data_IF_371294237277
#
_entry.id   IF_371294237277
#
_cell.length_a   1.000
_cell.length_b   1.000
_cell.length_c   1.000
_cell.angle_alpha   90.00
_cell.angle_beta   90.00
_cell.angle_gamma   90.00
#
_symmetry.space_group_name_H-M   'P 1'
#
loop_
_entity.id
_entity.type
_entity.pdbx_description
1 polymer ?
#
# COMPACT_ATOMS: atom_id res chain seq x y z
N UNK A 1 -16.03 12.58 -15.32
CA UNK A 1 -15.29 11.09 -14.48
C UNK A 1 -15.86 11.54 -12.99
N UNK A 2 -16.68 10.45 -12.85
CA UNK A 2 -17.21 10.57 -11.06
C UNK A 2 -15.57 10.29 -10.16
N UNK A 3 -15.66 11.22 -8.97
CA UNK A 3 -14.45 11.34 -8.33
C UNK A 3 -13.76 10.20 -7.68
N UNK A 4 -14.93 9.26 -7.63
CA UNK A 4 -15.22 7.61 -6.66
C UNK A 4 -14.09 7.06 -7.21
N UNK A 5 -14.49 7.32 -8.50
CA UNK A 5 -13.34 6.57 -10.06
C UNK A 5 -12.33 6.70 -10.16
N UNK A 6 -11.87 7.91 -9.96
CA UNK A 6 -10.64 8.52 -9.94
C UNK A 6 -9.87 8.28 -8.57
N UNK A 7 -10.51 8.32 -7.56
CA UNK A 7 -9.62 7.73 -6.40
C UNK A 7 -9.18 6.49 -6.33
N UNK A 8 -10.28 5.52 -7.02
CA UNK A 8 -9.92 3.98 -7.30
C UNK A 8 -8.57 4.48 -8.13
N UNK A 9 -8.64 4.40 -9.16
CA UNK A 9 -7.53 4.82 -10.39
C UNK A 9 -6.26 5.13 -9.09
N UNK A 10 -6.35 5.99 -8.89
CA UNK A 10 -5.72 6.23 -7.85
C UNK A 10 -4.96 5.54 -6.98
N UNK A 11 -5.15 5.07 -6.56
CA UNK A 11 -5.28 3.67 -5.53
C UNK A 11 -4.52 2.59 -6.30
N UNK A 12 -5.14 2.22 -7.45
CA UNK A 12 -4.17 1.08 -8.46
C UNK A 12 -4.58 -0.12 -7.49
N UNK A 13 -5.79 -0.88 -7.89
CA UNK A 13 -6.41 -2.05 -7.21
C UNK A 13 -5.34 -3.48 -7.70
N UNK A 14 -5.05 -3.51 -8.80
CA UNK A 14 -4.25 -4.35 -9.64
C UNK A 14 -2.55 -4.87 -8.88
N UNK A 15 -2.22 -3.60 -8.56
CA UNK A 15 -0.07 -3.81 -7.83
C UNK A 15 -1.19 -4.25 -6.26
N UNK A 16 -2.04 -3.93 -5.89
CA UNK A 16 -2.87 -4.05 -4.46
C UNK A 16 -3.13 -5.50 -4.21
N UNK A 17 -3.60 -5.89 -5.33
CA UNK A 17 -4.62 -7.34 -5.53
C UNK A 17 -2.88 -7.99 -5.29
N UNK A 18 -2.02 -7.70 -6.55
CA UNK A 18 -0.74 -8.82 -6.28
C UNK A 18 0.08 -8.93 -4.85
N UNK A 19 -0.33 -7.48 -4.15
CA UNK A 19 0.49 -7.68 -2.96
C UNK A 19 -0.39 -8.38 -2.12
N UNK A 20 -1.39 -8.62 -2.17
CA UNK A 20 -2.39 -9.27 -1.50
C UNK A 20 -2.20 -10.86 -1.67
N UNK A 21 -2.12 -10.89 -2.75
CA UNK A 21 -1.89 -12.46 -3.11
C UNK A 21 -0.65 -13.11 -2.56
N UNK A 22 0.30 -12.14 -2.89
CA UNK A 22 1.62 -12.90 -2.35
C UNK A 22 1.60 -12.91 -0.99
N UNK A 23 1.58 -11.92 -0.41
CA UNK A 23 1.22 -12.21 1.06
C UNK A 23 0.37 -13.14 1.93
N UNK A 24 -0.86 -13.44 0.86
CA UNK A 24 -1.58 -14.66 1.30
C UNK A 24 -0.89 -16.38 1.20
N UNK A 25 -0.45 -15.81 -0.15
CA UNK A 25 0.22 -17.25 -0.80
C UNK A 25 1.34 -17.24 0.52
N UNK A 26 2.38 -16.84 0.75
CA UNK A 26 3.51 -17.01 1.90
C UNK A 26 2.89 -16.98 3.15
N UNK A 27 1.81 -17.09 3.79
CA UNK A 27 1.17 -17.50 4.29
C UNK A 27 0.62 -18.96 4.41
N UNK A 28 -0.32 -19.19 3.41
CA UNK A 28 -0.45 -20.22 2.97
C UNK A 28 0.57 -21.62 2.60
N UNK A 29 1.72 -21.31 2.39
CA UNK A 29 3.40 -21.75 2.56
C UNK A 29 3.78 -22.49 3.92
N UNK A 30 3.67 -21.11 4.78
CA UNK A 30 4.31 -21.51 6.04
C UNK A 30 3.08 -22.14 6.79
N UNK A 31 1.77 -22.61 6.67
CA UNK A 31 0.42 -23.34 7.25
C UNK A 31 1.23 -24.44 6.72
N UNK A 32 1.70 -24.63 5.24
CA UNK A 32 1.73 -25.85 4.40
C UNK A 32 2.87 -26.27 5.26
N UNK A 33 4.01 -25.85 5.80
CA UNK A 33 4.87 -26.01 6.22
C UNK A 33 4.86 -26.43 7.90
N UNK A 34 3.46 -26.65 8.04
CA UNK A 34 3.30 -26.78 9.95
C UNK A 34 3.61 -25.90 11.14
N UNK A 35 3.54 -24.63 10.37
CA UNK A 35 3.39 -23.11 11.00
C UNK A 35 1.84 -23.07 11.47
N UNK A 36 1.30 -22.63 12.67
CA UNK A 36 -0.15 -22.27 13.38
C UNK A 36 -0.05 -21.08 12.95
N UNK A 37 -1.27 -20.67 12.21
CA UNK A 37 -1.45 -18.84 11.55
C UNK A 37 -2.06 -18.67 13.02
N UNK A 38 -1.87 -17.23 13.37
CA UNK A 38 -2.41 -16.48 14.30
C UNK A 38 -2.85 -15.38 13.59
N UNK A 39 -4.41 -15.59 13.07
CA UNK A 39 -5.43 -15.00 12.15
C UNK A 39 -5.29 -13.38 12.60
N UNK A 40 -5.49 -12.84 14.02
CA UNK A 40 -5.35 -11.78 14.37
C UNK A 40 -4.20 -10.73 13.37
N UNK A 41 -2.91 -11.13 14.34
CA UNK A 41 -1.48 -11.57 13.43
C UNK A 41 -1.82 -10.87 11.95
N UNK A 42 -2.08 -12.09 11.33
CA UNK A 42 -2.01 -12.50 9.79
C UNK A 42 -3.19 -10.99 8.98
N UNK A 43 -4.44 -10.71 9.60
CA UNK A 43 -4.85 -9.90 9.08
C UNK A 43 -4.36 -8.21 9.18
N UNK A 44 -4.15 -7.96 10.79
CA UNK A 44 -3.40 -6.94 10.89
C UNK A 44 -2.48 -6.89 10.00
N UNK A 45 -1.62 -7.40 9.28
CA UNK A 45 -0.16 -7.84 8.65
C UNK A 45 -1.02 -7.06 7.65
N UNK A 46 -1.72 -7.80 7.03
CA UNK A 46 -2.18 -7.70 5.66
C UNK A 46 -2.41 -5.91 5.28
N UNK A 47 -3.27 -5.65 6.64
CA UNK A 47 -3.44 -4.60 6.73
C UNK A 47 -2.75 -3.54 6.64
N UNK A 48 -1.48 -3.75 7.04
CA UNK A 48 0.29 -2.97 7.62
C UNK A 48 0.62 -3.09 5.98
N UNK A 49 0.33 -3.97 5.16
CA UNK A 49 1.14 -4.12 4.11
C UNK A 49 0.72 -3.62 3.10
N UNK A 50 -0.88 -3.46 2.83
CA UNK A 50 -2.09 -3.00 2.16
C UNK A 50 -1.70 -1.55 2.24
N UNK A 51 -1.97 -0.89 3.38
CA UNK A 51 -1.77 0.72 3.57
C UNK A 51 -0.53 1.07 3.48
N UNK A 52 0.66 0.50 3.69
CA UNK A 52 2.27 0.76 3.13
C UNK A 52 2.10 1.12 1.39
N UNK A 53 1.57 -0.07 0.82
CA UNK A 53 1.64 -0.45 -0.71
C UNK A 53 0.47 1.19 -1.15
N UNK A 54 -0.43 1.57 -0.24
CA UNK A 54 -1.71 2.59 -0.85
C UNK A 54 -0.70 3.87 -0.71
N UNK A 55 0.15 4.21 0.32
CA UNK A 55 0.68 5.05 0.72
C UNK A 55 2.34 5.62 -0.18
N UNK A 56 2.25 4.45 -0.84
CA UNK A 56 4.01 4.84 -1.70
C UNK A 56 2.81 5.09 -3.20
N UNK A 57 1.56 4.57 -3.30
CA UNK A 57 0.91 4.83 -4.56
C UNK A 57 0.58 6.26 -4.48
N UNK A 58 0.10 6.94 -3.49
CA UNK A 58 -0.34 8.26 -3.32
C UNK A 58 0.60 9.35 -3.28
N UNK A 59 1.86 8.69 -2.14
CA UNK A 59 2.87 9.82 -2.35
C UNK A 59 3.74 9.38 -3.51
N UNK A 60 3.69 8.80 -3.93
CA UNK A 60 4.95 8.25 -5.47
C UNK A 60 4.08 9.26 -6.57
N UNK A 61 2.73 9.07 -6.38
CA UNK A 61 1.82 10.18 -7.62
C UNK A 61 2.08 11.35 -7.51
N UNK A 62 1.53 12.25 -6.24
CA UNK A 62 2.07 13.45 -5.76
C UNK A 62 3.57 14.04 -5.98
N UNK A 63 4.34 13.49 -6.00
CA UNK A 63 5.83 13.80 -5.81
C UNK A 63 6.26 13.70 -7.60
N UNK A 64 5.85 12.63 -8.35
CA UNK A 64 6.03 12.27 -9.85
C UNK A 64 5.26 13.32 -10.73
N UNK A 65 3.86 13.87 -9.66
CA UNK A 65 2.87 14.85 -10.98
C UNK A 65 3.54 15.78 -12.15
N UNK A 66 4.83 15.94 -11.11
CA UNK A 66 5.32 17.39 -12.59
C UNK A 66 6.26 16.87 -13.80
N UNK A 67 6.43 15.81 -13.64
CA UNK A 67 7.19 14.57 -14.49
C UNK A 67 6.46 13.78 -15.22
N UNK A 68 5.15 13.25 -14.36
CA UNK A 68 4.29 12.75 -15.51
C UNK A 68 3.37 13.72 -16.31
N UNK A 69 2.86 14.84 -16.45
CA UNK A 69 2.51 15.85 -17.24
C UNK A 69 3.13 16.16 -18.20
N UNK A 70 4.56 15.83 -18.52
CA UNK A 70 5.26 15.73 -19.18
C UNK A 70 5.31 14.34 -20.47
N UNK A 71 5.10 13.32 -19.64
CA UNK A 71 5.42 11.93 -20.27
C UNK A 71 3.79 11.59 -20.74
N UNK A 72 3.67 11.24 -22.34
CA UNK A 72 2.35 11.51 -22.90
C UNK A 72 1.82 9.75 -22.86
N UNK A 73 3.15 9.48 -23.27
CA UNK A 73 3.16 7.70 -23.35
C UNK A 73 2.84 6.75 -22.16
N UNK A 74 1.48 6.56 -21.42
CA UNK A 74 1.45 5.46 -20.42
C UNK A 74 0.33 4.64 -20.85
N UNK A 75 0.90 3.38 -20.21
CA UNK A 75 0.08 2.15 -20.54
C UNK A 75 -0.60 1.85 -19.42
N UNK A 76 -1.96 0.90 -19.25
CA UNK A 76 -2.40 0.46 -17.99
C UNK A 76 -1.36 -0.03 -17.17
N UNK A 77 -0.06 -0.43 -17.32
CA UNK A 77 1.02 -0.99 -16.50
C UNK A 77 1.72 -0.11 -16.09
N UNK A 78 1.77 1.06 -16.25
CA UNK A 78 2.58 2.43 -16.10
C UNK A 78 2.62 2.71 -14.02
N UNK A 79 3.82 2.93 -14.01
CA UNK A 79 4.12 2.84 -12.70
C UNK A 79 3.49 4.17 -11.97
N UNK A 80 2.71 5.12 -12.62
CA UNK A 80 1.75 6.38 -12.08
C UNK A 80 0.32 6.34 -12.53
N UNK A 81 -0.64 6.55 -11.16
CA UNK A 81 -2.07 6.43 -12.03
C UNK A 81 -2.02 7.71 -13.18
N UNK A 82 -3.16 8.11 -13.53
CA UNK A 82 -3.61 9.38 -14.32
C UNK A 82 -5.06 9.85 -14.12
N UNK A 83 -4.71 9.76 -12.48
CA UNK A 83 -5.96 10.67 -11.45
C UNK A 83 -6.11 11.98 -11.03
N UNK A 84 -4.95 12.39 -11.49
CA UNK A 84 -4.22 14.13 -10.72
C UNK A 84 -4.36 14.48 -12.08
N UNK A 85 -4.88 15.81 -12.17
CA UNK A 85 -4.60 16.94 -12.94
C UNK A 85 -6.08 17.86 -12.88
N UNK A 86 -6.24 18.90 -13.90
CA UNK A 86 -7.03 19.70 -14.10
C UNK A 86 -8.46 18.45 -14.96
N UNK A 87 -9.93 19.11 -14.04
CA UNK A 87 -10.41 18.18 -14.31
C UNK A 87 -10.51 16.90 -12.99
N UNK A 88 -9.51 16.64 -12.60
CA UNK A 88 -9.53 15.10 -12.04
C UNK A 88 -9.30 15.49 -10.55
N UNK A 89 -8.60 14.34 -9.98
CA UNK A 89 -8.25 15.08 -8.00
C UNK A 89 -6.85 15.99 -8.05
N UNK A 90 -7.26 16.44 -6.99
CA UNK A 90 -6.17 17.40 -6.51
C UNK A 90 -4.87 16.85 -6.50
N UNK A 91 -3.56 17.23 -6.61
CA UNK A 91 -2.43 17.18 -6.05
C UNK A 91 -2.20 16.58 -4.57
N UNK A 92 -3.24 17.97 -3.65
CA UNK A 92 -2.95 17.40 -2.27
C UNK A 92 -3.89 16.64 -1.63
N UNK A 93 -4.75 15.75 -2.41
CA UNK A 93 -5.99 14.86 -2.37
C UNK A 93 -4.64 13.79 -1.94
N UNK A 94 -4.25 13.65 -3.10
CA UNK A 94 -2.81 12.45 -3.06
C UNK A 94 -1.91 12.53 -1.86
N UNK A 95 -1.47 13.78 -1.67
CA UNK A 95 -0.45 13.78 -0.17
C UNK A 95 -1.23 13.71 1.18
N UNK A 96 -2.54 14.34 1.24
CA UNK A 96 -3.23 13.56 2.51
C UNK A 96 -3.56 12.30 2.32
N UNK A 97 -3.74 11.48 1.46
CA UNK A 97 -4.03 10.52 1.43
C UNK A 97 -3.24 9.45 1.99
N UNK A 98 -2.18 9.38 1.22
CA UNK A 98 -0.37 9.28 1.46
C UNK A 98 -0.43 9.30 3.14
N UNK A 99 -0.27 10.11 3.00
CA UNK A 99 0.08 10.83 4.87
C UNK A 99 -0.65 9.91 5.66
N UNK A 100 -2.32 9.49 5.55
CA UNK A 100 -2.92 9.08 6.48
C UNK A 100 -2.93 7.87 6.36
N UNK A 101 -2.35 7.13 5.39
CA UNK A 101 -2.32 5.71 5.32
C UNK A 101 -0.82 5.42 5.86
N UNK A 102 -0.11 6.41 5.32
CA UNK A 102 1.38 6.26 6.43
C UNK A 102 1.18 5.89 7.94
N UNK A 103 0.34 7.39 8.68
CA UNK A 103 0.01 7.36 9.99
C UNK A 103 -0.32 6.11 10.30
N UNK A 104 -1.66 5.86 9.67
CA UNK A 104 -2.23 4.27 10.47
C UNK A 104 -1.48 2.84 10.19
N UNK A 105 -0.26 2.98 8.76
CA UNK A 105 0.28 2.05 8.99
C UNK A 105 1.66 2.04 10.37
N UNK A 106 1.87 3.21 10.62
CA UNK A 106 2.61 3.09 11.44
C UNK A 106 2.33 3.13 13.04
N UNK A 107 0.98 3.06 13.29
CA UNK A 107 0.39 2.97 14.19
C UNK A 107 0.13 1.60 14.40
N UNK A 108 -0.17 0.77 13.63
CA UNK A 108 -0.19 -1.17 12.92
C UNK A 108 0.72 -1.45 13.42
N UNK A 109 2.40 -0.61 13.27
CA UNK A 109 3.70 -1.37 13.43
C UNK A 109 3.75 -1.22 14.97
N UNK A 110 3.32 -0.34 15.31
CA UNK A 110 3.37 -0.01 17.51
C UNK A 110 2.51 -1.53 17.42
N UNK A 111 1.53 -1.82 17.13
CA UNK A 111 0.37 -2.85 17.47
C UNK A 111 1.06 -3.91 17.29
N UNK A 112 1.19 -4.22 16.04
CA UNK A 112 2.59 -5.64 15.64
C UNK A 112 3.44 -5.96 16.57
N UNK A 113 4.39 -5.16 16.61
CA UNK A 113 5.25 -5.32 17.64
C UNK A 113 5.01 -5.68 18.72
N UNK A 114 3.95 -5.28 19.50
CA UNK A 114 3.46 -5.71 21.00
C UNK A 114 2.97 -7.29 20.79
N UNK A 115 2.02 -7.35 19.70
CA UNK A 115 1.95 -8.65 19.54
C UNK A 115 2.82 -9.74 19.23
N UNK A 116 3.55 -9.50 18.22
CA UNK A 116 4.97 -10.48 18.03
C UNK A 116 5.94 -10.87 18.93
N UNK A 117 6.32 -10.32 19.96
CA UNK A 117 7.12 -10.05 20.94
C UNK A 117 8.17 -9.04 20.84
N UNK A 118 7.90 -7.78 20.51
CA UNK A 118 9.47 -7.06 20.76
C UNK A 118 10.71 -6.91 19.47
N UNK A 119 11.68 -7.52 19.91
CA UNK A 119 12.96 -7.06 19.46
C UNK A 119 13.48 -8.26 18.22
N UNK A 120 12.83 -9.84 18.12
CA UNK A 120 12.71 -10.36 16.70
C UNK A 120 11.69 -9.85 15.53
N UNK A 121 10.94 -9.04 15.83
CA UNK A 121 9.79 -8.31 14.92
C UNK A 121 10.45 -7.06 14.53
N UNK A 122 11.36 -6.58 15.60
CA UNK A 122 12.14 -4.88 14.87
C UNK A 122 13.19 -5.77 14.24
N UNK A 123 13.72 -6.95 13.97
CA UNK A 123 15.31 -7.42 13.42
C UNK A 123 14.75 -8.14 11.76
N UNK A 124 12.98 -8.39 12.10
CA UNK A 124 12.60 -8.90 11.13
C UNK A 124 11.71 -8.04 9.60
N UNK A 125 11.54 -6.81 10.35
CA UNK A 125 11.27 -5.56 9.60
C UNK A 125 12.18 -4.80 8.97
N UNK A 126 13.25 -4.65 9.87
CA UNK A 126 14.47 -4.10 9.12
C UNK A 126 15.54 -5.09 8.30
N UNK A 127 15.26 -6.26 8.02
CA UNK A 127 15.71 -6.76 7.57
C UNK A 127 15.26 -7.07 5.79
N UNK A 128 14.01 -6.08 5.63
CA UNK A 128 13.14 -6.12 4.74
C UNK A 128 13.94 -4.83 3.89
#
# INVERSE_FOLDING_TARGET
MNSLRLFIKLSRPLPILGVFLTFGLGTGIARYLGASIDWPVYLLSQAWVTLLQLSMHYLGDYFAHPADVANESRTPFSERSDAIGPGKLSRNLALWAGVSCLSVAASLTVLLLRMIGGAPAVLLMMGM
#
